data_IF_717071699035
#
_entry.id   IF_717071699035
#
_cell.length_a   1.000
_cell.length_b   1.000
_cell.length_c   1.000
_cell.angle_alpha   90.00
_cell.angle_beta   90.00
_cell.angle_gamma   90.00
#
_symmetry.space_group_name_H-M   'P 1'
#
loop_
_entity.id
_entity.type
_entity.pdbx_description
1 polymer ?
#
# COMPACT_ATOMS: atom_id res chain seq x y z
N UNK A 1 -22.07 10.21 -9.58
CA UNK A 1 -20.72 9.88 -9.18
C UNK A 1 -20.57 9.69 -7.93
N UNK A 2 -21.13 11.06 -6.99
CA UNK A 2 -20.96 11.07 -5.39
C UNK A 2 -22.10 9.59 -4.93
N UNK A 3 -22.70 9.36 -5.53
CA UNK A 3 -23.79 7.92 -4.78
C UNK A 3 -22.76 6.60 -5.16
N UNK A 4 -22.08 6.92 -6.22
CA UNK A 4 -21.23 5.47 -6.69
C UNK A 4 -20.15 5.10 -5.71
N UNK A 5 -19.36 6.37 -5.55
CA UNK A 5 -18.48 6.45 -4.40
C UNK A 5 -19.23 6.10 -2.70
N UNK A 6 -20.29 6.72 -2.10
CA UNK A 6 -21.06 6.19 -1.24
C UNK A 6 -21.34 5.01 -1.01
N UNK A 7 -21.99 4.48 -2.06
CA UNK A 7 -22.46 2.69 -1.78
C UNK A 7 -21.25 2.24 -2.12
N UNK A 8 -19.97 2.91 -2.15
CA UNK A 8 -18.48 1.66 -2.37
C UNK A 8 -18.96 1.77 -0.59
N UNK A 9 -18.34 2.94 -0.16
CA UNK A 9 -17.92 3.00 1.50
C UNK A 9 -18.99 2.18 2.04
N UNK A 10 -20.23 2.22 1.66
CA UNK A 10 -21.11 1.40 2.92
C UNK A 10 -21.02 -0.34 2.08
N UNK A 11 -20.38 -0.57 1.46
CA UNK A 11 -20.79 -2.44 0.70
C UNK A 11 -19.19 -2.85 0.24
N UNK A 12 -18.25 -2.26 0.50
CA UNK A 12 -17.02 -3.10 -0.09
C UNK A 12 -16.38 -3.36 1.35
N UNK A 13 -16.21 -4.31 1.69
CA UNK A 13 -14.98 -4.46 2.61
C UNK A 13 -13.48 -4.61 2.63
N UNK A 14 -13.07 -2.93 2.82
CA UNK A 14 -10.98 -2.73 2.25
C UNK A 14 -10.26 -3.88 2.69
N UNK A 15 -10.61 -4.91 3.79
CA UNK A 15 -9.69 -6.09 4.21
C UNK A 15 -9.74 -6.23 3.01
N UNK A 16 -10.99 -7.20 2.42
CA UNK A 16 -10.77 -8.60 1.36
C UNK A 16 -10.13 -7.61 0.04
N UNK A 17 -10.55 -6.31 -0.68
CA UNK A 17 -9.82 -5.87 -1.13
C UNK A 17 -7.99 -5.70 -0.89
N UNK A 18 -7.69 -5.36 0.44
CA UNK A 18 -6.36 -5.23 0.74
C UNK A 18 -5.75 -6.73 0.64
N UNK A 19 -6.39 -7.90 1.12
CA UNK A 19 -5.59 -9.26 1.08
C UNK A 19 -5.78 -9.73 -0.21
N UNK A 20 -6.24 -9.66 -1.34
CA UNK A 20 -6.21 -10.25 -2.87
C UNK A 20 -5.18 -9.43 -3.71
N UNK A 21 -4.87 -7.71 -3.05
CA UNK A 21 -4.11 -7.47 -3.88
C UNK A 21 -2.85 -7.44 -2.90
N UNK A 22 -2.43 -8.12 -1.55
CA UNK A 22 -0.99 -8.34 -0.89
C UNK A 22 -0.77 -10.23 -1.66
N UNK A 23 -2.34 -10.78 -1.88
CA UNK A 23 -2.02 -12.16 -2.58
C UNK A 23 -1.31 -12.16 -4.13
N UNK A 24 -1.54 -11.21 -4.65
CA UNK A 24 -1.29 -10.84 -5.88
C UNK A 24 0.22 -10.48 -6.20
N UNK A 25 0.58 -9.30 -5.16
CA UNK A 25 1.42 -9.15 -4.95
C UNK A 25 2.90 -10.21 -4.55
N UNK A 26 2.62 -10.88 -3.61
CA UNK A 26 3.24 -11.98 -2.96
C UNK A 26 3.44 -12.90 -3.99
N UNK A 27 2.50 -13.54 -4.98
CA UNK A 27 2.45 -14.15 -6.35
C UNK A 27 3.69 -13.71 -6.92
N UNK A 28 3.17 -12.36 -7.52
CA UNK A 28 4.33 -11.76 -8.63
C UNK A 28 5.84 -11.70 -7.94
N UNK A 29 6.05 -11.67 -6.55
CA UNK A 29 7.32 -11.52 -5.93
C UNK A 29 7.99 -13.05 -5.57
N UNK A 30 7.55 -13.95 -5.45
CA UNK A 30 7.54 -15.41 -5.24
C UNK A 30 8.47 -15.93 -6.47
N UNK A 31 8.56 -15.54 -7.48
CA UNK A 31 8.55 -16.37 -8.53
C UNK A 31 10.04 -15.24 -9.12
N UNK A 32 10.36 -14.39 -8.91
CA UNK A 32 10.98 -13.46 -9.23
C UNK A 32 12.44 -14.10 -9.09
N UNK A 33 13.34 -13.88 -10.05
CA UNK A 33 14.90 -14.37 -10.07
C UNK A 33 15.39 -13.33 -8.93
N UNK A 34 16.71 -13.55 -8.64
CA UNK A 34 17.61 -12.57 -7.74
C UNK A 34 17.74 -11.02 -8.78
N UNK A 35 18.06 -11.38 -10.24
CA UNK A 35 18.11 -10.21 -11.29
C UNK A 35 17.36 -9.02 -10.62
N UNK A 36 15.98 -9.93 -11.08
CA UNK A 36 14.61 -9.28 -10.74
C UNK A 36 13.94 -8.61 -9.54
N UNK A 37 14.83 -9.18 -8.39
CA UNK A 37 14.51 -8.42 -7.06
C UNK A 37 15.52 -7.53 -6.36
N UNK A 38 16.19 -7.29 -7.55
CA UNK A 38 17.59 -6.51 -7.31
C UNK A 38 16.96 -5.04 -8.34
N UNK A 39 16.49 -5.06 -9.76
CA UNK A 39 15.99 -4.27 -9.83
C UNK A 39 15.71 -2.85 -9.24
N UNK A 40 16.01 -1.67 -9.68
CA UNK A 40 15.28 -0.63 -8.99
C UNK A 40 14.05 0.00 -10.14
N UNK A 41 13.29 0.63 -8.96
CA UNK A 41 11.55 0.67 -8.88
C UNK A 41 11.83 2.48 -9.50
N UNK A 42 11.53 2.42 -10.64
CA UNK A 42 11.54 4.13 -11.09
C UNK A 42 10.48 5.07 -10.20
N UNK A 43 9.70 4.84 -9.79
CA UNK A 43 8.29 5.77 -8.87
C UNK A 43 9.26 5.77 -6.88
N UNK A 44 10.41 5.28 -6.70
CA UNK A 44 10.92 4.80 -5.63
C UNK A 44 12.44 4.23 -6.41
N UNK A 45 12.96 5.61 -6.52
CA UNK A 45 14.68 5.07 -7.34
C UNK A 45 15.51 4.91 -5.91
N UNK A 46 15.64 4.83 -5.02
CA UNK A 46 16.36 4.45 -3.81
C UNK A 46 16.35 2.78 -3.68
N UNK A 47 14.84 2.07 -3.82
CA UNK A 47 14.32 1.41 -3.95
C UNK A 47 14.67 -0.14 -4.87
N UNK A 48 14.96 -1.02 -4.48
CA UNK A 48 14.97 -2.46 -5.45
C UNK A 48 13.54 -2.73 -5.05
N UNK A 49 13.04 -3.42 -6.17
CA UNK A 49 11.75 -4.89 -6.39
C UNK A 49 11.40 -5.58 -4.41
N UNK A 50 12.86 -5.55 -3.92
CA UNK A 50 12.54 -6.47 -2.95
C UNK A 50 12.52 -5.22 -1.56
N UNK A 51 13.37 -4.05 -1.62
CA UNK A 51 12.95 -2.81 -0.95
C UNK A 51 11.49 -2.29 -0.88
N UNK A 52 10.92 -2.12 -2.00
CA UNK A 52 9.31 -2.15 -2.12
C UNK A 52 8.05 -3.09 -1.03
N UNK A 53 8.56 -4.66 -1.43
CA UNK A 53 8.57 -5.76 -0.89
C UNK A 53 8.68 -5.15 1.08
N UNK A 54 9.91 -5.31 1.61
CA UNK A 54 10.29 -4.64 2.47
C UNK A 54 9.52 -3.40 3.49
N UNK A 55 9.10 -2.41 2.73
CA UNK A 55 8.40 -1.56 2.92
C UNK A 55 6.66 -2.30 3.23
N UNK A 56 6.10 -2.71 2.16
CA UNK A 56 4.53 -2.73 2.12
C UNK A 56 4.21 -3.69 3.59
N UNK A 57 5.42 -5.03 3.45
CA UNK A 57 5.58 -5.89 4.74
C UNK A 57 5.65 -5.01 6.31
N UNK A 58 6.85 -4.51 6.02
CA UNK A 58 7.07 -3.01 7.08
C UNK A 58 5.68 -2.47 7.61
N UNK A 59 5.62 -1.83 6.79
CA UNK A 59 3.97 -1.41 6.86
C UNK A 59 3.13 -2.13 8.05
N UNK A 60 2.70 -3.08 7.82
CA UNK A 60 1.53 -4.24 8.61
C UNK A 60 2.59 -4.47 9.53
N UNK A 61 3.30 -4.83 9.76
CA UNK A 61 4.13 -5.25 11.05
C UNK A 61 4.02 -3.95 12.04
N UNK A 62 4.44 -2.89 11.61
CA UNK A 62 4.71 -2.03 12.39
C UNK A 62 3.38 -1.51 13.05
N UNK A 63 2.35 -1.31 12.27
CA UNK A 63 1.39 -0.94 12.47
C UNK A 63 0.19 -1.75 13.60
N UNK A 64 0.56 -3.21 13.20
CA UNK A 64 0.21 -4.26 14.23
C UNK A 64 1.09 -3.96 15.79
N UNK A 65 1.95 -3.75 15.71
CA UNK A 65 2.85 -3.36 16.93
C UNK A 65 2.67 -1.89 17.20
N UNK A 66 2.34 -1.36 17.28
CA UNK A 66 1.53 0.59 17.19
C UNK A 66 2.99 1.20 17.18
N UNK A 67 3.89 0.34 16.22
CA UNK A 67 4.69 1.70 15.77
C UNK A 67 4.07 2.35 14.31
N UNK A 68 4.39 3.88 15.14
CA UNK A 68 4.20 4.97 14.46
C UNK A 68 5.14 5.69 13.97
N UNK A 69 5.04 6.56 12.22
CA UNK A 69 6.27 7.47 11.92
C UNK A 69 6.44 8.25 13.53
N UNK A 70 7.63 9.41 13.63
CA UNK A 70 7.87 10.53 14.38
C UNK A 70 7.04 11.69 14.34
N UNK A 71 6.73 12.59 15.23
CA UNK A 71 5.75 13.76 15.22
C UNK A 71 6.75 14.62 14.05
N UNK A 72 7.46 14.11 13.77
CA UNK A 72 8.50 15.45 12.86
C UNK A 72 8.52 14.80 11.82
N UNK A 73 8.65 13.24 11.14
CA UNK A 73 8.69 12.64 9.78
C UNK A 73 7.25 12.63 9.33
N UNK A 74 6.91 13.77 8.68
CA UNK A 74 5.90 14.51 8.19
C UNK A 74 5.99 13.71 6.96
N UNK A 75 4.95 12.56 6.36
CA UNK A 75 4.87 11.68 5.36
C UNK A 75 5.94 10.37 5.67
N UNK A 76 6.20 10.43 6.52
CA UNK A 76 6.86 8.84 7.09
C UNK A 76 7.91 8.10 6.20
N UNK A 77 8.53 8.92 5.71
CA UNK A 77 9.61 8.62 5.04
C UNK A 77 11.02 8.06 5.68
N UNK A 78 11.41 8.74 7.19
CA UNK A 78 12.25 7.96 7.82
C UNK A 78 11.99 6.67 7.99
N UNK A 79 10.45 6.72 8.71
CA UNK A 79 9.66 5.46 9.22
C UNK A 79 10.09 4.61 8.15
N UNK A 80 9.76 4.65 6.82
CA UNK A 80 9.53 3.84 5.90
C UNK A 80 10.92 3.34 5.13
N UNK A 81 12.02 4.25 5.79
CA UNK A 81 13.48 3.70 5.21
C UNK A 81 13.98 2.64 6.27
N UNK A 82 13.12 3.04 7.39
CA UNK A 82 13.54 1.66 8.93
C UNK A 82 13.01 0.79 8.10
N UNK A 83 11.71 0.11 7.37
CA UNK A 83 10.72 -0.74 7.31
C UNK A 83 12.04 -1.39 6.52
N UNK A 84 12.32 -0.93 5.52
CA UNK A 84 13.16 -1.31 4.32
C UNK A 84 14.86 -1.98 5.29
N UNK A 85 15.52 -0.86 5.80
CA UNK A 85 16.56 -1.15 6.29
C UNK A 85 16.45 -2.53 7.93
N UNK A 86 14.92 -2.35 8.09
CA UNK A 86 14.64 -3.71 9.11
C UNK A 86 14.89 -5.48 8.75
N UNK A 87 14.78 -5.34 7.09
CA UNK A 87 14.67 -6.39 5.87
C UNK A 87 15.58 -6.75 5.18
N UNK A 88 16.46 -5.93 5.13
CA UNK A 88 17.86 -5.91 4.18
C UNK A 88 18.56 -7.05 3.82
N UNK A 89 18.74 -7.89 5.09
CA UNK A 89 19.40 -9.06 4.78
C UNK A 89 18.33 -9.95 5.04
N UNK A 90 17.56 -10.43 5.06
CA UNK A 90 16.09 -11.28 4.83
C UNK A 90 16.26 -11.73 3.80
N UNK A 91 16.20 -12.84 3.26
CA UNK A 91 15.53 -13.94 2.06
C UNK A 91 14.22 -13.15 1.90
N UNK A 92 13.95 -13.09 0.33
CA UNK A 92 12.73 -12.82 0.06
C UNK A 92 11.61 -13.67 0.50
N UNK A 93 12.09 -15.33 0.72
CA UNK A 93 10.91 -15.87 1.40
C UNK A 93 10.32 -15.49 2.96
N UNK A 94 11.39 -14.89 3.48
CA UNK A 94 11.13 -14.74 4.96
C UNK A 94 10.64 -13.50 4.99
N UNK A 95 10.61 -12.44 4.12
CA UNK A 95 9.96 -11.25 4.29
C UNK A 95 8.12 -11.82 3.89
N UNK A 96 8.31 -12.20 2.88
CA UNK A 96 7.05 -13.14 2.83
C UNK A 96 6.17 -13.96 3.57
N UNK A 97 6.65 -14.48 3.98
CA UNK A 97 6.19 -15.66 5.36
C UNK A 97 5.84 -14.23 6.57
N UNK A 98 6.82 -13.69 6.72
CA UNK A 98 6.41 -12.25 7.46
C UNK A 98 4.92 -11.75 7.71
N UNK A 99 4.90 -11.30 5.81
CA UNK A 99 3.65 -10.65 5.88
C UNK A 99 2.43 -11.60 6.08
N UNK A 100 2.70 -13.05 5.23
CA UNK A 100 1.03 -13.88 5.73
C UNK A 100 1.19 -13.86 7.35
N UNK A 101 2.31 -13.94 8.13
CA UNK A 101 2.02 -13.62 9.87
C UNK A 101 0.96 -12.52 10.11
N UNK A 102 1.59 -11.03 9.64
CA UNK A 102 1.06 -10.29 9.98
C UNK A 102 -0.58 -9.77 9.45
N UNK A 103 -0.62 -10.64 8.54
CA UNK A 103 -1.69 -10.15 7.90
C UNK A 103 -3.54 -10.14 8.03
N UNK A 104 -3.32 -11.53 8.67
CA UNK A 104 -5.16 -11.68 9.80
C UNK A 104 -5.14 -10.19 10.55
N UNK A 105 -3.95 -10.18 11.43
CA UNK A 105 -4.43 -9.06 12.54
C UNK A 105 -4.59 -7.39 11.57
N UNK A 106 -3.56 -7.25 10.62
CA UNK A 106 -3.75 -6.15 10.38
C UNK A 106 -5.04 -6.02 8.94
N UNK A 107 -5.49 -6.94 8.42
CA UNK A 107 -6.80 -7.00 7.43
C UNK A 107 -7.71 -7.59 8.68
N UNK A 108 -8.28 -7.44 9.78
CA UNK A 108 -9.27 -7.49 10.94
C UNK A 108 -8.58 -5.97 11.48
N UNK A 109 -7.88 -5.51 11.73
CA UNK A 109 -7.57 -3.48 11.77
C UNK A 109 -8.85 -3.07 10.52
N UNK A 110 -8.12 -3.27 9.20
CA UNK A 110 -8.56 -2.42 8.15
C UNK A 110 -10.13 -2.82 8.54
N UNK A 111 -10.84 -3.51 8.59
CA UNK A 111 -12.09 -3.94 8.52
C UNK A 111 -12.87 -3.30 10.37
N UNK A 112 -12.00 -3.19 11.11
CA UNK A 112 -12.39 -2.33 12.40
C UNK A 112 -12.35 -0.52 11.87
N UNK A 113 -11.15 -0.19 11.55
CA UNK A 113 -11.29 1.27 10.92
C UNK A 113 -12.68 1.46 9.86
N UNK A 114 -12.73 0.92 9.39
CA UNK A 114 -13.59 0.94 7.88
C UNK A 114 -13.21 1.27 7.01
N UNK A 115 -13.88 2.13 5.84
CA UNK A 115 -13.74 1.97 4.31
C UNK A 115 -12.67 3.26 4.10
N UNK A 116 -12.97 4.23 4.69
CA UNK A 116 -12.28 5.37 4.81
C UNK A 116 -10.33 5.06 4.89
N UNK A 117 -10.15 4.50 6.28
CA UNK A 117 -9.38 4.53 6.65
C UNK A 117 -8.34 2.96 5.78
N UNK A 118 -9.54 1.67 5.52
CA UNK A 118 -8.73 0.70 4.73
C UNK A 118 -8.56 1.11 3.24
N UNK A 119 -9.46 2.05 2.93
CA UNK A 119 -9.22 2.56 0.98
C UNK A 119 -7.35 3.31 1.07
N UNK A 120 -7.36 3.88 2.12
CA UNK A 120 -5.85 4.26 2.24
C UNK A 120 -4.43 2.93 2.60
N UNK A 121 -5.23 1.91 2.56
CA UNK A 121 -3.87 0.95 2.78
C UNK A 121 -4.02 0.10 1.83
N UNK A 122 -5.09 -0.07 0.80
CA UNK A 122 -5.63 -0.51 -0.69
C UNK A 122 -4.64 0.35 -1.28
N UNK A 123 -4.47 2.08 -1.20
CA UNK A 123 -3.92 2.31 -2.35
C UNK A 123 -2.12 2.18 -1.95
N UNK A 124 -1.93 2.57 -1.12
CA UNK A 124 -0.60 2.48 -0.73
C UNK A 124 -0.09 1.04 -1.84
N UNK A 125 -0.32 0.07 -1.11
CA UNK A 125 -0.36 -1.89 -1.14
C UNK A 125 -0.67 -1.87 -2.74
N UNK A 126 -1.39 -0.67 -3.62
CA UNK A 126 -1.87 -0.95 -4.84
C UNK A 126 -1.09 -0.32 -5.67
N UNK A 127 -0.61 0.53 -5.37
CA UNK A 127 0.23 1.64 -6.04
C UNK A 127 1.99 1.05 -6.32
N UNK A 128 2.48 0.82 -4.46
CA UNK A 128 3.79 -0.56 -4.61
C UNK A 128 3.64 -1.46 -5.84
N UNK A 129 2.58 -2.55 -5.93
CA UNK A 129 2.29 -2.96 -6.73
C UNK A 129 2.61 -3.09 -8.21
N UNK A 130 1.99 -1.29 -7.93
CA UNK A 130 2.36 -1.14 -9.92
C UNK A 130 3.31 -0.61 -10.01
N UNK A 131 3.94 -0.23 -9.26
CA UNK A 131 5.60 0.62 -8.96
C UNK A 131 6.86 -0.73 -9.84
N UNK A 132 6.57 -1.70 -8.74
CA UNK A 132 7.39 -2.98 -8.83
C UNK A 132 6.94 -3.49 -10.65
N UNK A 133 5.66 -3.73 -10.96
CA UNK A 133 5.14 -4.18 -12.38
C UNK A 133 5.76 -3.42 -13.33
N UNK A 134 5.43 -2.02 -13.13
CA UNK A 134 6.28 -1.70 -14.00
C UNK A 134 7.39 -1.47 -14.07
N UNK A 135 8.51 -1.55 -13.22
CA UNK A 135 9.49 -1.82 -13.30
C UNK A 135 10.00 -3.36 -13.33
N UNK A 136 9.64 -4.50 -13.39
CA UNK A 136 9.10 -5.24 -14.06
C UNK A 136 8.85 -5.53 -15.53
N UNK A 137 8.14 -4.84 -16.32
CA UNK A 137 7.92 -4.57 -17.19
C UNK A 137 6.58 -5.52 -17.55
N UNK A 138 5.99 -5.62 -16.71
CA UNK A 138 4.39 -6.89 -16.76
C UNK A 138 3.50 -6.42 -16.61
N UNK A 139 2.32 -6.60 -17.18
CA UNK A 139 0.89 -5.74 -17.41
C UNK A 139 0.45 -5.20 -16.55
N UNK A 140 -0.16 -4.25 -16.35
CA UNK A 140 -1.09 -3.34 -15.06
C UNK A 140 -1.87 -4.39 -14.68
N UNK A 141 -2.03 -4.06 -12.59
CA UNK A 141 -2.91 -4.54 -12.38
C UNK A 141 -4.12 -3.62 -12.64
N UNK A 142 -5.31 -4.01 -13.20
CA UNK A 142 -6.44 -3.41 -13.75
C UNK A 142 -7.56 -3.80 -13.04
N UNK A 143 -7.70 -4.56 -12.16
CA UNK A 143 -8.95 -4.36 -11.32
C UNK A 143 -9.84 -3.73 -10.83
N UNK A 144 -10.53 -3.96 -11.54
CA UNK A 144 -11.67 -2.02 -11.72
C UNK A 144 -11.77 -1.91 -10.03
N UNK A 145 -11.89 -2.96 -8.93
CA UNK A 145 -12.56 -2.70 -7.99
C UNK A 145 -11.36 -2.24 -7.15
N UNK A 146 -9.86 -2.78 -7.19
CA UNK A 146 -8.86 -2.27 -6.60
C UNK A 146 -8.33 -0.87 -6.81
N UNK A 147 -8.62 -0.30 -8.15
CA UNK A 147 -8.61 0.76 -8.69
C UNK A 147 -9.29 2.06 -8.12
N UNK A 148 -10.52 1.44 -8.76
CA UNK A 148 -12.03 2.14 -8.08
C UNK A 148 -11.32 2.51 -6.36
N UNK A 149 -11.11 1.35 -5.48
CA UNK A 149 -11.07 1.98 -3.83
C UNK A 149 -9.64 2.62 -3.75
N UNK A 150 -8.74 2.10 -4.66
CA UNK A 150 -7.44 3.10 -4.51
C UNK A 150 -7.61 4.58 -4.80
N UNK A 151 -8.20 5.12 -5.64
CA UNK A 151 -8.65 6.08 -6.19
C UNK A 151 -9.68 6.91 -5.42
N UNK A 152 -10.39 6.09 -4.38
CA UNK A 152 -11.56 6.98 -3.31
C UNK A 152 -10.68 7.30 -2.16
N UNK A 153 -9.60 6.96 -1.97
CA UNK A 153 -8.86 7.90 -1.04
C UNK A 153 -7.56 8.69 -1.73
N UNK A 154 -6.87 8.50 -2.65
CA UNK A 154 -6.11 9.86 -3.29
C UNK A 154 -7.12 11.08 -3.35
N UNK A 155 -8.36 10.90 -4.33
CA UNK A 155 -9.52 11.74 -4.47
C UNK A 155 -10.38 12.26 -3.31
N UNK A 156 -10.25 11.28 -1.85
CA UNK A 156 -10.89 12.17 -1.16
C UNK A 156 -9.63 13.05 -0.55
N UNK A 157 -8.18 12.52 0.33
CA UNK A 157 -7.18 13.28 0.49
C UNK A 157 -6.94 14.60 -0.49
N UNK A 158 -7.05 14.59 -1.77
CA UNK A 158 -7.34 15.52 -2.57
C UNK A 158 -7.96 16.81 -2.30
N UNK A 159 -9.63 16.18 -2.36
CA UNK A 159 -10.45 17.17 -2.08
C UNK A 159 -10.21 18.04 -0.33
N UNK A 160 -10.31 16.80 0.28
CA UNK A 160 -9.62 17.94 1.84
C UNK A 160 -8.84 18.62 1.64
N UNK A 161 -8.01 18.47 1.16
CA UNK A 161 -6.62 19.59 0.65
C UNK A 161 -7.08 20.99 0.51
N UNK A 162 -7.91 21.20 -0.88
CA UNK A 162 -8.59 21.71 -1.64
C UNK A 162 -9.39 22.48 -0.94
N UNK A 163 -10.27 21.75 0.06
CA UNK A 163 -11.16 22.38 1.31
C UNK A 163 -10.38 23.02 1.88
N UNK A 164 -9.55 22.44 3.14
CA UNK A 164 -8.37 23.02 3.66
C UNK A 164 -7.59 24.54 3.61
N UNK A 165 -7.60 24.51 1.86
CA UNK A 165 -7.08 25.36 1.17
C UNK A 165 -7.86 26.82 0.85
N UNK A 166 -9.01 26.48 0.83
CA UNK A 166 -9.70 27.27 0.24
C UNK A 166 -9.48 27.69 -1.13
N UNK A 167 -9.57 26.62 -1.66
CA UNK A 167 -9.22 26.23 -3.62
C UNK A 167 -10.23 25.64 -4.33
N UNK A 168 -10.98 26.78 -5.41
CA UNK A 168 -11.72 26.45 -5.74
C UNK A 168 -13.56 26.79 -4.97
N UNK A 169 -13.63 26.86 -4.13
CA UNK A 169 -14.47 27.31 -3.68
C UNK A 169 -15.13 28.97 -4.31
N UNK A 170 -16.10 28.76 -4.96
CA UNK A 170 -16.97 30.25 -5.24
C UNK A 170 -17.57 30.42 -4.30
N UNK A 171 -17.08 32.15 -3.86
CA UNK A 171 -17.48 33.09 -2.94
C UNK A 171 -18.88 33.51 -3.43
#
# INVERSE_FOLDING_TARGET
>A
MEDVRAARCATVDPAAVYQRTRLAMAATVTELADAELQALVPATPEWRVRDVLAHVVGLAADLNAQRFPAADDAGGSAWAAQQVVARRDLAVAAIVAGWVREAPVFEAGLRFFGYEEGSHFVADLHAHHQDVRGALGLSRDDDPLTVAVALDHYLGFLDQLLLAAQWGTLE
#
